data_IF_399981984709
#
_entry.id   IF_399981984709
#
_cell.length_a   1.000
_cell.length_b   1.000
_cell.length_c   1.000
_cell.angle_alpha   90.00
_cell.angle_beta   90.00
_cell.angle_gamma   90.00
#
_symmetry.space_group_name_H-M   'P 1'
#
loop_
_entity.id
_entity.type
_entity.pdbx_description
1 polymer ?
#
# COMPACT_ATOMS: atom_id res chain seq x y z
N UNK A 1 -2.22 -25.21 5.45
CA UNK A 1 -2.23 -25.83 6.55
C UNK A 1 -3.26 -24.30 7.61
N UNK A 2 -4.20 -24.91 8.25
CA UNK A 2 -4.64 -23.76 9.36
C UNK A 2 -4.77 -23.94 10.57
N UNK A 3 -4.27 -22.39 11.45
CA UNK A 3 -4.77 -23.05 12.80
C UNK A 3 -4.85 -21.74 13.45
N UNK A 4 -5.54 -21.38 14.79
CA UNK A 4 -5.99 -20.50 15.15
C UNK A 4 -5.15 -19.90 16.63
N UNK A 5 -4.46 -19.45 17.06
CA UNK A 5 -3.89 -18.44 18.01
C UNK A 5 -4.38 -17.53 18.64
N UNK A 6 -5.43 -17.20 19.48
CA UNK A 6 -5.83 -15.76 19.82
C UNK A 6 -4.87 -14.46 20.22
N UNK A 7 -4.61 -13.21 19.18
CA UNK A 7 -4.27 -12.38 19.97
C UNK A 7 -4.35 -11.59 21.40
N UNK A 8 -3.66 -11.26 22.14
CA UNK A 8 -3.96 -10.88 23.31
C UNK A 8 -5.33 -9.48 23.43
N UNK A 9 -6.21 -9.51 24.06
CA UNK A 9 -7.32 -8.99 23.54
C UNK A 9 -6.73 -7.38 23.96
N UNK A 10 -5.66 -7.00 24.58
CA UNK A 10 -5.29 -5.12 24.50
C UNK A 10 -4.48 -4.90 22.97
N UNK A 11 -3.80 -5.70 22.17
CA UNK A 11 -3.68 -5.81 20.74
C UNK A 11 -4.54 -5.22 20.05
N UNK A 12 -5.78 -5.42 19.79
CA UNK A 12 -6.51 -5.27 18.67
C UNK A 12 -7.92 -4.52 19.21
N UNK A 13 -8.94 -3.91 18.60
CA UNK A 13 -9.67 -3.32 18.93
C UNK A 13 -11.27 -4.03 18.30
N UNK A 14 -12.27 -4.16 19.36
CA UNK A 14 -13.17 -5.25 19.00
C UNK A 14 -14.53 -4.48 17.81
N UNK A 15 -14.56 -5.25 16.90
CA UNK A 15 -15.75 -4.62 15.94
C UNK A 15 -16.50 -5.52 15.57
N UNK A 16 -17.40 -5.07 14.61
CA UNK A 16 -18.52 -5.89 13.68
C UNK A 16 -17.91 -5.57 12.02
N UNK A 17 -16.68 -5.41 11.60
CA UNK A 17 -16.95 -5.28 10.12
C UNK A 17 -17.11 -6.97 9.65
N UNK A 18 -17.83 -6.47 7.68
CA UNK A 18 -17.96 -5.29 7.60
C UNK A 18 -19.23 -4.27 7.56
N UNK A 19 -20.07 -4.99 8.65
CA UNK A 19 -21.35 -4.10 9.12
C UNK A 19 -20.83 -2.69 9.86
N UNK A 20 -20.04 -2.63 11.00
CA UNK A 20 -19.79 -1.14 11.42
C UNK A 20 -19.31 -0.77 10.43
N UNK A 21 -18.05 -1.29 9.30
CA UNK A 21 -17.64 -0.19 8.48
C UNK A 21 -16.59 -1.58 7.24
N UNK A 22 -17.18 -1.34 6.15
CA UNK A 22 -16.66 -2.15 4.93
C UNK A 22 -14.95 -2.25 5.00
N UNK A 23 -14.71 -3.65 4.71
CA UNK A 23 -12.86 -3.67 4.75
C UNK A 23 -12.70 -3.54 3.23
N UNK A 24 -11.99 -2.66 3.05
CA UNK A 24 -11.25 -2.36 1.66
C UNK A 24 -9.76 -2.47 1.17
N UNK A 25 -8.66 -3.06 1.98
CA UNK A 25 -7.72 -3.38 1.85
C UNK A 25 -7.04 -4.96 2.70
N UNK A 26 -6.13 -5.02 1.93
CA UNK A 26 -5.12 -5.98 1.78
C UNK A 26 -3.65 -5.43 2.25
N UNK A 27 -3.32 -5.81 4.01
CA UNK A 27 -1.82 -5.22 4.12
C UNK A 27 -0.87 -6.17 4.44
N UNK A 28 0.09 -6.04 3.18
CA UNK A 28 1.09 -7.62 3.25
C UNK A 28 2.18 -7.26 4.02
N UNK A 29 2.96 -8.06 5.18
CA UNK A 29 3.73 -7.21 5.86
C UNK A 29 4.54 -8.42 5.75
N UNK A 30 6.37 -8.29 6.08
CA UNK A 30 7.36 -9.22 6.55
C UNK A 30 7.61 -8.46 8.12
N UNK A 31 7.63 -9.99 8.88
CA UNK A 31 7.08 -9.74 10.32
C UNK A 31 8.68 -8.90 10.75
N UNK A 32 10.39 -9.25 10.49
CA UNK A 32 11.09 -9.09 10.64
C UNK A 32 11.33 -9.77 12.16
N UNK A 33 10.97 -11.09 11.89
CA UNK A 33 10.57 -12.45 12.84
C UNK A 33 10.81 -13.31 12.47
N UNK A 34 10.62 -14.76 13.78
CA UNK A 34 10.92 -15.63 13.23
C UNK A 34 9.44 -15.85 13.50
N UNK A 35 8.36 -17.15 13.09
CA UNK A 35 6.87 -17.52 13.30
C UNK A 35 6.60 -17.24 14.94
N UNK A 36 7.71 -18.02 15.90
CA UNK A 36 7.08 -18.12 17.19
C UNK A 36 7.63 -16.50 17.97
N UNK A 37 8.58 -16.06 17.07
CA UNK A 37 8.45 -14.74 18.09
C UNK A 37 7.61 -13.40 17.51
N UNK A 38 6.87 -13.57 16.61
CA UNK A 38 5.76 -12.70 16.36
C UNK A 38 4.61 -13.51 16.78
N UNK A 39 4.43 -14.70 16.79
CA UNK A 39 3.28 -15.38 17.77
C UNK A 39 3.30 -14.47 19.24
N UNK A 40 4.69 -15.00 19.60
CA UNK A 40 4.78 -14.47 21.44
C UNK A 40 4.43 -12.98 21.25
N UNK A 41 5.17 -12.15 20.11
CA UNK A 41 4.99 -10.40 20.71
C UNK A 41 3.82 -10.61 20.50
N UNK A 42 2.15 -10.84 19.83
CA UNK A 42 1.01 -10.74 19.52
C UNK A 42 0.46 -11.22 20.96
N UNK A 43 0.74 -12.34 21.17
CA UNK A 43 0.52 -12.65 22.79
C UNK A 43 0.51 -12.12 23.92
N UNK A 44 1.91 -11.05 23.60
CA UNK A 44 2.39 -9.67 25.06
C UNK A 44 1.19 -8.79 24.50
N UNK A 45 1.34 -7.78 25.42
CA UNK A 45 0.81 -6.45 25.73
C UNK A 45 1.51 -5.69 24.94
N UNK A 46 1.92 -5.95 23.62
CA UNK A 46 2.69 -4.86 22.84
C UNK A 46 1.80 -3.68 21.87
N UNK A 47 0.85 -3.55 21.90
CA UNK A 47 -0.32 -3.08 21.65
C UNK A 47 -0.30 -3.00 19.58
N UNK A 48 0.44 -4.27 19.13
CA UNK A 48 0.38 -4.70 17.64
C UNK A 48 -0.01 -5.63 17.63
N UNK A 49 -0.46 -6.36 15.91
CA UNK A 49 -1.41 -7.32 16.19
C UNK A 49 -1.55 -7.94 14.65
N UNK A 50 -1.63 -8.59 13.65
CA UNK A 50 -2.36 -9.09 11.91
C UNK A 50 -3.13 -9.92 12.34
N UNK A 51 -4.10 -10.19 11.25
CA UNK A 51 -5.29 -11.09 11.81
C UNK A 51 -4.48 -12.33 11.37
N UNK A 52 -3.61 -12.85 10.57
CA UNK A 52 -3.04 -13.67 10.28
C UNK A 52 -1.49 -13.52 9.88
N UNK A 53 -0.93 -14.46 10.75
CA UNK A 53 0.58 -15.03 10.34
C UNK A 53 0.95 -16.26 9.97
N UNK A 54 1.71 -16.31 8.56
CA UNK A 54 1.94 -17.11 7.90
C UNK A 54 3.11 -17.75 7.99
N UNK A 55 3.83 -19.18 8.18
CA UNK A 55 5.01 -19.66 8.68
C UNK A 55 5.85 -19.49 7.44
N UNK A 56 7.21 -19.78 7.44
CA UNK A 56 8.04 -19.84 6.44
C UNK A 56 8.22 -21.09 5.70
N UNK A 57 8.21 -22.01 7.06
CA UNK A 57 9.05 -23.35 6.31
C UNK A 57 7.99 -24.01 5.61
N UNK A 58 6.75 -23.90 5.91
CA UNK A 58 5.13 -24.67 5.35
C UNK A 58 4.16 -24.24 4.89
N UNK A 59 3.89 -23.05 5.03
CA UNK A 59 2.85 -22.06 4.60
C UNK A 59 1.81 -22.12 6.02
N UNK A 60 2.21 -22.44 6.79
CA UNK A 60 0.95 -22.68 8.03
C UNK A 60 0.47 -21.40 8.26
N UNK A 61 -0.65 -21.03 7.67
CA UNK A 61 -1.48 -19.66 8.20
C UNK A 61 -2.25 -20.14 9.87
N UNK A 62 -1.97 -19.01 10.51
CA UNK A 62 -2.11 -18.79 11.53
C UNK A 62 -3.26 -17.90 11.77
N UNK A 63 -4.60 -17.95 12.25
CA UNK A 63 -5.37 -16.58 12.82
C UNK A 63 -5.24 -16.59 14.26
N UNK A 64 -4.95 -14.96 14.26
CA UNK A 64 -4.36 -14.40 15.50
C UNK A 64 -5.46 -13.16 15.67
N UNK A 65 -6.28 -12.71 14.95
CA UNK A 65 -7.14 -11.62 15.21
C UNK A 65 -8.53 -12.18 14.07
N UNK A 66 -9.88 -12.32 14.69
CA UNK A 66 -10.78 -12.62 14.35
C UNK A 66 -10.98 -11.53 12.65
N UNK A 67 -11.29 -11.38 11.69
CA UNK A 67 -11.02 -10.74 10.68
C UNK A 67 -12.72 -9.41 10.68
N UNK A 68 -13.20 -9.48 11.19
CA UNK A 68 -14.13 -8.76 12.02
C UNK A 68 -14.16 -7.63 12.98
N UNK A 69 -12.96 -8.38 13.44
CA UNK A 69 -12.29 -7.15 14.44
C UNK A 69 -11.09 -6.11 13.60
N UNK A 70 -10.38 -4.85 14.29
CA UNK A 70 -10.01 -4.09 14.16
C UNK A 70 -8.09 -4.95 14.64
N UNK A 71 -7.56 -5.74 13.99
CA UNK A 71 -5.88 -5.54 14.03
C UNK A 71 -5.13 -4.29 13.98
N UNK A 72 -3.76 -4.05 14.82
CA UNK A 72 -3.20 -3.30 14.83
C UNK A 72 -1.86 -3.23 14.15
N UNK A 73 -1.96 -3.05 12.55
CA UNK A 73 -0.72 -3.51 12.44
C UNK A 73 -0.09 -2.67 11.12
N UNK A 74 -1.25 -1.72 10.61
CA UNK A 74 -0.86 -0.63 10.08
C UNK A 74 -0.21 0.73 10.24
N UNK A 75 0.08 1.07 11.64
CA UNK A 75 0.43 2.39 11.78
C UNK A 75 -0.51 3.62 11.70
N UNK A 76 -1.94 3.17 10.76
CA UNK A 76 -2.09 4.20 10.64
C UNK A 76 -3.90 3.58 10.59
N UNK A 77 -4.58 4.24 11.46
CA UNK A 77 -5.69 4.20 12.20
C UNK A 77 -7.02 4.23 11.17
N UNK A 78 -7.03 5.06 10.29
CA UNK A 78 -8.32 5.09 9.67
C UNK A 78 -7.84 3.23 8.49
N UNK A 79 -6.25 2.96 7.80
CA UNK A 79 -6.25 2.02 7.43
C UNK A 79 -6.38 0.84 8.09
N UNK A 80 -5.93 0.92 9.55
CA UNK A 80 -6.64 -0.54 10.38
C UNK A 80 -7.57 -0.69 10.41
N UNK A 81 -8.78 0.61 10.64
CA UNK A 81 -10.34 0.02 10.53
C UNK A 81 -10.72 -0.27 9.16
N UNK A 82 -10.00 -0.22 8.19
CA UNK A 82 -10.42 -0.67 6.66
C UNK A 82 -9.39 -2.33 6.19
N UNK A 83 -9.05 -2.68 6.98
CA UNK A 83 -8.11 -3.34 6.32
C UNK A 83 -7.92 -4.58 6.91
N UNK A 84 -7.30 -5.81 6.33
CA UNK A 84 -7.17 -7.02 6.87
C UNK A 84 -5.21 -7.01 7.07
N UNK A 85 -4.92 -6.98 8.37
CA UNK A 85 -3.36 -7.21 7.81
C UNK A 85 -2.69 -9.13 8.01
N UNK A 86 -1.74 -9.30 6.99
CA UNK A 86 -1.03 -10.57 6.71
C UNK A 86 0.45 -10.55 7.12
N UNK A 87 0.66 -11.18 7.75
CA UNK A 87 1.83 -10.94 7.92
C UNK A 87 3.01 -12.53 7.36
N UNK A 88 4.11 -12.49 6.64
CA UNK A 88 5.12 -13.29 6.40
C UNK A 88 5.99 -13.54 7.38
N UNK A 89 6.62 -14.61 8.04
CA UNK A 89 7.84 -14.55 8.83
C UNK A 89 8.68 -14.10 7.59
N UNK A 90 9.38 -13.31 7.11
CA UNK A 90 10.51 -12.87 6.15
C UNK A 90 10.96 -11.72 6.44
N UNK A 91 11.70 -11.19 6.19
CA UNK A 91 12.98 -10.52 6.25
C UNK A 91 12.94 -9.43 5.43
N UNK A 92 13.21 -7.99 5.33
CA UNK A 92 13.17 -7.60 4.05
C UNK A 92 14.28 -6.77 2.99
N UNK A 93 15.64 -7.43 3.88
CA UNK A 93 16.71 -7.47 3.31
C UNK A 93 17.25 -9.07 3.03
N UNK A 94 15.76 -9.99 3.18
CA UNK A 94 16.41 -11.60 2.85
C UNK A 94 15.13 -11.35 1.40
N UNK A 95 16.10 -12.02 0.03
CA UNK A 95 15.09 -12.31 -1.05
C UNK A 95 14.90 -13.84 -0.45
N UNK A 96 15.78 -14.33 -0.30
CA UNK A 96 15.42 -15.93 0.05
C UNK A 96 14.51 -16.30 1.30
N UNK A 97 13.80 -15.03 2.47
CA UNK A 97 13.35 -15.40 3.15
C UNK A 97 11.65 -15.51 2.51
N UNK A 98 11.56 -15.09 1.54
CA UNK A 98 9.57 -15.15 0.53
C UNK A 98 10.12 -16.76 0.07
N UNK A 99 9.35 -17.55 1.08
CA UNK A 99 9.12 -18.37 0.30
C UNK A 99 8.08 -19.19 -0.65
N UNK A 100 8.48 -20.14 -2.08
CA UNK A 100 7.30 -20.54 -2.37
C UNK A 100 5.98 -21.24 -1.96
N UNK A 101 6.38 -21.65 -0.52
CA UNK A 101 4.95 -22.01 0.06
C UNK A 101 4.47 -21.36 0.80
N UNK A 102 4.93 -20.29 1.13
CA UNK A 102 4.40 -19.11 2.00
C UNK A 102 3.35 -18.11 0.77
N UNK A 103 3.98 -18.50 -0.57
CA UNK A 103 3.36 -17.45 -1.28
C UNK A 103 1.99 -18.29 -2.00
N UNK A 104 1.97 -19.67 -1.69
CA UNK A 104 0.97 -19.81 -2.04
C UNK A 104 -0.43 -19.81 -0.74
N UNK A 105 0.12 -19.54 0.13
CA UNK A 105 -0.65 -19.80 1.46
C UNK A 105 -1.20 -18.15 1.33
N UNK A 106 -0.22 -17.27 0.86
CA UNK A 106 -0.68 -15.98 1.04
C UNK A 106 -1.79 -15.77 -0.38
N UNK A 107 -1.57 -16.23 -1.39
CA UNK A 107 -2.45 -15.99 -2.47
C UNK A 107 -3.56 -16.82 -2.28
N UNK A 108 -4.12 -18.20 -1.27
CA UNK A 108 -5.10 -18.55 -1.00
C UNK A 108 -5.65 -17.43 -0.13
N UNK A 109 -4.68 -17.22 1.12
CA UNK A 109 -5.73 -16.07 2.06
C UNK A 109 -6.22 -14.87 1.28
N UNK A 110 -5.37 -14.16 0.26
CA UNK A 110 -6.01 -13.16 -0.14
C UNK A 110 -6.91 -13.10 -0.91
N UNK A 111 -7.08 -14.48 -1.93
CA UNK A 111 -8.29 -15.10 -2.23
C UNK A 111 -9.53 -15.62 -1.83
N UNK A 112 -9.26 -15.66 -0.37
CA UNK A 112 -10.73 -15.61 0.83
C UNK A 112 -10.94 -14.63 1.13
N UNK A 113 -10.21 -13.25 1.76
CA UNK A 113 -10.07 -11.90 1.93
C UNK A 113 -10.84 -11.25 0.62
N UNK A 114 -10.71 -11.45 -0.61
CA UNK A 114 -11.25 -10.76 -1.68
C UNK A 114 -12.84 -11.32 -1.95
N UNK A 115 -12.69 -12.23 -1.91
CA UNK A 115 -14.32 -13.32 -2.37
C UNK A 115 -15.19 -12.96 -0.70
N UNK A 116 -14.51 -13.08 0.50
CA UNK A 116 -15.70 -12.30 1.20
C UNK A 116 -16.11 -11.05 1.39
N UNK A 117 -15.32 -10.39 1.28
CA UNK A 117 -14.91 -8.74 2.04
C UNK A 117 -15.46 -7.97 0.15
N UNK A 118 -15.26 -8.31 -1.26
CA UNK A 118 -15.61 -8.07 -2.40
C UNK A 118 -13.83 -6.93 -2.44
N UNK A 119 -13.18 -7.67 -1.88
CA UNK A 119 -11.61 -6.76 -2.16
C UNK A 119 -11.16 -6.65 -3.65
N UNK A 120 -11.04 -5.41 -4.54
CA UNK A 120 -10.47 -5.74 -6.12
C UNK A 120 -8.87 -6.60 -5.13
N UNK A 121 -8.53 -7.24 -6.27
CA UNK A 121 -7.66 -7.82 -6.83
C UNK A 121 -6.43 -6.88 -7.38
N UNK A 122 -6.36 -5.66 -7.33
CA UNK A 122 -5.29 -4.70 -7.53
C UNK A 122 -3.98 -4.53 -6.67
N UNK A 123 -3.33 -2.95 -6.98
CA UNK A 123 -2.46 -2.97 -6.11
C UNK A 123 -3.17 -1.64 -5.40
N UNK A 124 -4.41 -0.77 -6.23
CA UNK A 124 -4.73 0.19 -5.09
C UNK A 124 -5.13 -0.91 -3.81
N UNK A 125 -5.67 -1.73 -3.35
CA UNK A 125 -6.14 -2.43 -2.54
C UNK A 125 -5.89 -3.49 -1.88
N UNK A 126 -4.84 -4.01 -2.75
CA UNK A 126 -3.50 -5.19 -2.22
C UNK A 126 -2.07 -4.53 -1.48
N UNK A 127 -1.72 -3.82 -0.70
CA UNK A 127 -0.83 -2.93 -0.45
C UNK A 127 0.16 -3.82 0.55
N UNK A 128 1.47 -2.88 0.19
CA UNK A 128 2.77 -3.27 1.68
C UNK A 128 2.63 -2.54 2.73
N UNK A 129 3.29 -2.97 3.47
CA UNK A 129 3.28 -1.90 4.53
C UNK A 129 3.71 -0.06 4.31
N UNK A 130 4.74 -0.74 3.50
CA UNK A 130 5.39 0.50 2.59
C UNK A 130 4.56 1.42 2.09
N UNK A 131 3.39 0.74 1.95
CA UNK A 131 2.03 1.51 0.41
C UNK A 131 1.52 2.04 1.26
N UNK A 132 1.35 2.25 2.61
CA UNK A 132 0.67 2.92 4.06
C UNK A 132 0.65 4.00 3.92
N UNK A 133 -0.65 5.17 3.72
CA UNK A 133 -0.28 6.31 4.28
C UNK A 133 0.60 6.52 5.13
N UNK A 134 1.31 7.73 5.28
CA UNK A 134 1.48 8.15 6.61
C UNK A 134 0.35 9.02 7.29
N UNK A 135 0.41 9.05 8.28
CA UNK A 135 -0.59 9.97 9.35
C UNK A 135 -0.60 10.77 9.39
N UNK A 136 0.66 11.79 9.39
CA UNK A 136 0.66 13.28 9.22
C UNK A 136 2.50 13.35 8.85
N UNK A 137 2.92 14.36 8.66
CA UNK A 137 3.93 14.64 8.07
C UNK A 137 5.11 14.28 9.03
N UNK A 138 5.46 14.53 10.06
CA UNK A 138 6.23 13.80 10.94
C UNK A 138 6.17 13.05 11.41
N UNK A 139 5.41 11.95 11.24
CA UNK A 139 5.67 10.37 11.47
C UNK A 139 5.89 9.98 10.39
N UNK A 140 5.66 10.83 9.15
CA UNK A 140 6.66 10.05 7.67
C UNK A 140 7.89 9.64 8.17
N UNK A 141 9.01 9.74 8.48
CA UNK A 141 10.05 9.42 9.45
C UNK A 141 10.13 8.27 9.75
N UNK A 142 9.44 7.45 10.54
CA UNK A 142 9.42 6.28 11.45
C UNK A 142 8.34 5.41 10.03
N UNK A 143 7.95 5.39 8.89
CA UNK A 143 7.39 4.76 8.67
C UNK A 143 7.73 3.42 7.88
N UNK A 144 7.31 2.21 8.18
CA UNK A 144 7.43 0.79 7.42
C UNK A 144 7.88 0.95 6.38
N UNK A 145 9.08 -0.12 6.14
CA UNK A 145 9.69 -0.69 4.69
C UNK A 145 9.10 -1.64 4.15
N UNK A 146 8.33 -2.81 5.01
CA UNK A 146 8.07 -4.26 4.52
C UNK A 146 7.18 -3.88 3.32
N UNK A 147 6.88 -5.03 2.75
CA UNK A 147 7.34 -6.50 2.77
C UNK A 147 8.74 -6.08 1.65
N UNK A 148 9.14 -5.03 0.99
CA UNK A 148 10.30 -4.54 0.79
C UNK A 148 10.73 -4.86 -0.16
N UNK A 149 11.53 -4.20 -0.97
CA UNK A 149 12.09 -4.64 -2.73
C UNK A 149 11.98 -5.93 -2.97
N UNK A 150 12.67 -7.01 -1.79
CA UNK A 150 12.65 -7.72 -2.43
C UNK A 150 11.29 -9.24 -2.43
N UNK A 151 10.12 -8.55 -2.09
CA UNK A 151 8.57 -8.64 -2.53
C UNK A 151 8.35 -8.89 -3.87
N UNK A 152 8.10 -9.84 -4.46
CA UNK A 152 7.65 -10.29 -5.99
C UNK A 152 6.25 -10.00 -6.24
N UNK A 153 6.05 -9.08 -6.32
CA UNK A 153 4.94 -8.12 -6.22
C UNK A 153 4.23 -8.89 -7.90
N UNK A 154 5.02 -8.81 -9.21
CA UNK A 154 4.73 -9.63 -10.51
C UNK A 154 3.83 -11.24 -10.08
N UNK A 155 4.96 -11.60 -9.12
CA UNK A 155 4.89 -13.28 -8.84
C UNK A 155 3.48 -13.32 -8.40
N UNK A 156 3.56 -12.55 -7.23
CA UNK A 156 1.98 -12.48 -6.40
C UNK A 156 0.62 -12.30 -7.35
N UNK A 157 0.61 -11.33 -8.02
CA UNK A 157 -0.86 -10.81 -9.47
C UNK A 157 -0.27 -11.93 -9.82
N UNK A 158 0.65 -12.52 -11.09
CA UNK A 158 -0.02 -13.26 -11.42
C UNK A 158 -0.21 -15.15 -11.27
N UNK A 159 0.04 -14.96 -9.67
CA UNK A 159 -0.85 -15.98 -8.71
C UNK A 159 -2.19 -15.88 -8.65
N UNK A 160 -2.56 -14.66 -8.26
CA UNK A 160 -3.69 -14.42 -8.38
C UNK A 160 -4.82 -14.58 -9.08
N UNK A 161 -4.06 -14.39 -10.58
CA UNK A 161 -4.90 -15.13 -12.11
C UNK A 161 -4.98 -13.59 -12.64
N UNK A 162 -4.35 -12.14 -12.08
CA UNK A 162 -4.09 -11.03 -13.18
C UNK A 162 -3.20 -11.16 -14.05
N UNK A 163 -3.74 -10.82 -15.50
CA UNK A 163 -2.79 -11.16 -16.32
C UNK A 163 -2.12 -9.77 -16.44
N UNK A 164 -0.62 -10.02 -17.05
CA UNK A 164 0.54 -8.79 -17.25
C UNK A 164 -0.12 -7.67 -17.83
N UNK A 165 0.07 -6.53 -17.83
CA UNK A 165 -0.45 -5.26 -18.41
C UNK A 165 -0.14 -5.35 -19.67
N UNK A 166 -0.80 -5.18 -20.23
CA UNK A 166 -0.32 -5.44 -22.29
C UNK A 166 0.32 -3.85 -22.16
N UNK A 167 1.54 -4.35 -23.17
CA UNK A 167 2.27 -2.83 -23.36
C UNK A 167 1.39 -2.29 -24.31
N UNK A 168 2.06 -0.89 -24.12
CA UNK A 168 1.61 0.47 -24.78
C UNK A 168 1.89 1.12 -24.99
N UNK A 169 2.33 1.78 -26.00
CA UNK A 169 3.53 3.19 -25.72
C UNK A 169 3.41 4.10 -24.52
N UNK A 170 3.72 4.26 -23.61
CA UNK A 170 3.50 5.74 -22.92
C UNK A 170 3.45 6.63 -23.06
N UNK A 171 2.35 7.89 -22.53
CA UNK A 171 2.33 9.06 -23.59
C UNK A 171 2.23 10.02 -22.67
N UNK A 172 2.45 11.50 -22.72
CA UNK A 172 2.50 12.35 -21.85
C UNK A 172 1.23 12.57 -21.84
N UNK A 173 0.58 13.16 -20.38
CA UNK A 173 -0.42 13.44 -20.12
C UNK A 173 -1.37 12.06 -19.86
N UNK A 174 -0.96 10.82 -20.18
CA UNK A 174 -1.57 9.72 -19.50
C UNK A 174 -1.13 9.06 -19.09
N UNK A 175 -2.08 8.63 -17.92
CA UNK A 175 -1.81 7.36 -17.08
C UNK A 175 -1.43 6.28 -17.75
N UNK A 176 0.08 5.87 -16.50
CA UNK A 176 0.61 4.77 -16.95
C UNK A 176 0.44 3.78 -15.33
N UNK A 177 1.41 2.29 -15.82
CA UNK A 177 1.32 1.48 -14.37
C UNK A 177 2.74 0.98 -14.53
N UNK A 178 3.37 0.53 -13.53
CA UNK A 178 4.52 0.20 -13.78
C UNK A 178 4.20 -1.52 -13.37
N UNK A 179 5.00 -1.81 -14.36
CA UNK A 179 5.05 -3.21 -15.04
C UNK A 179 6.35 -4.35 -14.71
N UNK A 180 7.83 -4.04 -14.07
CA UNK A 180 8.48 -4.45 -13.59
C UNK A 180 8.66 -4.11 -12.28
N UNK A 181 9.21 -5.32 -11.77
CA UNK A 181 9.02 -5.28 -9.68
C UNK A 181 9.72 -4.16 -9.35
N UNK A 182 10.18 -3.46 -9.64
CA UNK A 182 10.94 -2.45 -9.60
C UNK A 182 11.62 -1.43 -10.22
N UNK A 183 11.82 -0.03 -10.14
CA UNK A 183 12.30 0.58 -11.17
C UNK A 183 12.89 2.10 -10.09
N UNK A 184 14.24 2.42 -9.85
CA UNK A 184 15.24 3.03 -9.42
C UNK A 184 14.37 5.04 -10.06
N UNK A 185 14.52 5.58 -9.11
CA UNK A 185 13.95 7.14 -9.90
C UNK A 185 15.03 7.91 -9.59
N UNK A 186 15.69 8.84 -10.90
CA UNK A 186 15.96 10.08 -11.18
C UNK A 186 15.71 11.56 -10.78
N UNK A 187 16.24 12.26 -10.14
CA UNK A 187 16.37 13.65 -10.48
C UNK A 187 16.56 14.23 -12.04
N UNK A 188 16.99 13.55 -12.65
CA UNK A 188 17.01 14.15 -14.49
C UNK A 188 17.14 12.65 -15.13
N UNK A 189 17.28 12.83 -16.84
CA UNK A 189 16.68 11.94 -17.75
C UNK A 189 18.55 11.21 -17.93
N UNK A 190 19.14 10.78 -16.78
CA UNK A 190 20.46 10.37 -17.13
C UNK A 190 20.79 9.32 -16.26
N UNK A 191 21.61 8.03 -16.91
CA UNK A 191 22.01 6.76 -15.96
C UNK A 191 23.44 7.05 -14.96
N UNK A 192 23.95 8.45 -15.43
CA UNK A 192 24.91 8.73 -14.69
C UNK A 192 24.37 10.01 -13.24
N UNK A 193 23.22 9.96 -13.42
CA UNK A 193 22.32 11.52 -13.12
C UNK A 193 22.35 10.92 -11.20
N UNK A 194 22.00 11.87 -10.83
CA UNK A 194 21.52 11.89 -9.22
C UNK A 194 20.38 11.36 -9.11
N UNK A 195 20.25 10.73 -7.97
CA UNK A 195 19.12 9.69 -7.64
C UNK A 195 18.02 10.76 -6.95
N UNK A 196 16.82 10.22 -6.90
CA UNK A 196 15.70 10.83 -6.49
C UNK A 196 15.90 11.29 -5.41
N UNK A 197 16.12 10.24 -4.26
CA UNK A 197 16.72 10.36 -2.93
C UNK A 197 18.45 10.13 -2.50
N UNK A 198 18.84 10.13 -1.86
CA UNK A 198 20.33 10.24 -1.54
C UNK A 198 20.72 8.68 -1.44
N UNK A 199 21.67 8.29 -1.65
CA UNK A 199 21.55 6.72 -1.22
C UNK A 199 21.59 6.62 0.60
N UNK A 200 21.63 7.32 1.53
CA UNK A 200 21.96 6.92 2.87
C UNK A 200 19.89 7.32 3.60
N UNK A 201 19.10 7.42 1.95
CA UNK A 201 17.70 7.48 2.25
C UNK A 201 17.77 5.54 2.50
N UNK A 202 16.61 5.47 2.43
CA UNK A 202 15.89 4.00 2.15
C UNK A 202 15.50 3.97 1.01
N UNK A 203 15.52 2.67 -0.03
CA UNK A 203 15.81 2.45 -1.39
C UNK A 203 14.15 2.70 -1.94
N UNK A 204 12.87 2.55 -0.71
CA UNK A 204 11.38 3.34 -1.15
C UNK A 204 11.45 4.36 -1.54
N UNK A 205 12.09 5.71 -1.08
CA UNK A 205 12.13 6.79 -1.03
C UNK A 205 12.30 7.09 -3.26
N UNK A 206 13.20 6.46 -3.45
CA UNK A 206 13.18 6.51 -4.84
C UNK A 206 13.13 5.20 -5.61
N UNK A 207 11.95 4.40 -5.34
CA UNK A 207 11.51 3.27 -6.13
C UNK A 207 10.25 3.09 -6.55
N UNK A 208 9.75 3.30 -7.40
CA UNK A 208 8.74 2.53 -7.61
C UNK A 208 8.71 1.32 -8.27
N UNK A 209 7.34 0.38 -8.32
CA UNK A 209 6.91 -1.13 -8.55
C UNK A 209 5.81 -1.91 -8.71
N UNK A 210 6.17 -2.74 -9.35
CA UNK A 210 4.93 -3.45 -9.82
C UNK A 210 3.26 -2.82 -9.21
N UNK A 211 2.50 -2.41 -10.60
CA UNK A 211 1.51 -2.31 -10.66
C UNK A 211 0.90 -0.97 -9.59
N UNK A 212 1.98 0.07 -8.83
CA UNK A 212 1.53 1.26 -9.11
C UNK A 212 1.60 2.08 -10.18
N UNK A 213 0.90 3.13 -10.31
CA UNK A 213 0.31 4.03 -11.43
C UNK A 213 0.45 5.69 -10.92
N UNK A 214 1.12 6.14 -12.08
CA UNK A 214 1.39 7.55 -11.62
C UNK A 214 0.98 8.29 -13.47
N UNK A 215 1.04 9.41 -13.65
CA UNK A 215 0.82 10.05 -14.85
C UNK A 215 1.95 10.23 -15.51
N UNK A 216 2.32 9.97 -16.96
CA UNK A 216 3.45 10.55 -17.33
C UNK A 216 3.70 12.22 -17.70
N UNK A 217 4.80 12.82 -16.77
CA UNK A 217 4.70 14.41 -16.57
C UNK A 217 5.58 14.73 -17.74
N UNK A 218 6.66 13.85 -18.29
CA UNK A 218 7.34 14.01 -19.55
C UNK A 218 8.09 13.06 -20.50
N UNK A 219 8.45 12.69 -21.22
CA UNK A 219 9.56 11.99 -22.03
C UNK A 219 11.23 12.44 -22.24
N UNK A 220 11.81 11.24 -22.19
CA UNK A 220 13.12 12.38 -23.29
C UNK A 220 14.05 11.31 -23.91
N UNK A 221 13.82 10.50 -24.59
CA UNK A 221 14.08 9.07 -25.20
C UNK A 221 13.54 8.10 -24.47
N UNK A 222 14.66 7.18 -23.81
CA UNK A 222 13.92 6.26 -23.21
C UNK A 222 13.07 6.20 -22.20
N UNK A 223 13.09 7.77 -21.58
CA UNK A 223 13.24 8.44 -19.86
C UNK A 223 11.82 8.80 -19.85
N UNK A 224 10.97 8.41 -19.22
CA UNK A 224 10.08 8.65 -18.52
C UNK A 224 9.80 9.89 -17.42
N UNK A 225 9.37 10.82 -17.47
CA UNK A 225 9.01 11.57 -15.46
C UNK A 225 7.66 11.25 -15.31
N UNK A 226 7.59 11.03 -13.85
CA UNK A 226 6.44 11.39 -13.12
C UNK A 226 6.19 12.08 -11.92
N UNK A 227 5.04 12.16 -11.76
CA UNK A 227 4.64 13.40 -10.27
C UNK A 227 5.15 12.36 -9.35
N UNK A 228 5.81 12.54 -8.27
CA UNK A 228 6.49 12.01 -7.33
C UNK A 228 6.64 12.45 -5.98
N UNK A 229 5.88 12.53 -5.05
CA UNK A 229 5.86 13.67 -3.61
C UNK A 229 6.16 15.00 -4.24
N UNK A 230 4.94 15.55 -4.77
CA UNK A 230 5.18 16.45 -5.30
C UNK A 230 6.20 16.86 -6.47
N UNK A 231 7.33 16.36 -6.56
CA UNK A 231 8.42 16.69 -7.56
C UNK A 231 8.12 15.52 -9.11
N UNK A 232 8.94 16.30 -9.95
CA UNK A 232 8.97 15.51 -11.30
C UNK A 232 10.61 14.18 -10.43
N UNK A 233 10.11 13.03 -11.00
CA UNK A 233 11.09 11.99 -10.26
C UNK A 233 11.53 10.91 -12.04
N UNK A 234 12.23 10.59 -12.55
CA UNK A 234 12.62 10.12 -13.31
C UNK A 234 13.09 8.49 -13.75
N UNK A 235 12.64 7.95 -14.48
CA UNK A 235 12.68 6.26 -14.81
C UNK A 235 13.49 5.93 -16.06
N UNK A 236 14.10 4.97 -16.20
CA UNK A 236 14.13 4.44 -17.75
C UNK A 236 13.45 3.39 -17.97
N UNK A 237 12.67 3.86 -19.15
CA UNK A 237 11.35 3.03 -19.84
C UNK A 237 12.10 2.25 -21.00
N UNK A 238 13.19 1.21 -20.61
CA UNK A 238 13.87 0.55 -21.75
C UNK A 238 13.21 -0.84 -22.37
N UNK A 239 12.98 -0.28 -23.48
CA UNK A 239 11.97 -0.84 -24.45
C UNK A 239 10.79 -1.24 -23.93
N UNK A 240 10.24 -0.39 -23.62
CA UNK A 240 9.00 0.05 -22.94
C UNK A 240 8.54 -1.02 -21.79
N UNK A 241 9.25 -1.89 -21.33
CA UNK A 241 8.95 -2.86 -20.52
C UNK A 241 8.85 -2.38 -18.86
N UNK A 242 8.93 -1.29 -18.74
CA UNK A 242 9.00 -0.91 -17.29
C UNK A 242 7.74 -0.01 -16.41
N UNK A 243 7.21 0.58 -17.51
CA UNK A 243 5.54 1.18 -17.71
C UNK A 243 4.92 0.80 -19.22
N UNK A 244 3.54 1.32 -18.75
CA UNK A 244 2.49 0.62 -19.96
C UNK A 244 1.41 1.71 -19.45
N UNK A 245 1.01 2.33 -20.74
CA UNK A 245 -0.42 2.93 -20.64
C UNK A 245 -1.36 2.15 -19.87
N UNK A 246 -2.03 2.63 -18.93
CA UNK A 246 -3.35 2.06 -18.02
C UNK A 246 -4.47 2.99 -17.93
N UNK A 247 -5.45 2.23 -18.51
CA UNK A 247 -6.82 3.19 -18.54
C UNK A 247 -7.19 3.11 -16.94
N UNK A 248 -6.94 4.69 -15.74
CA UNK A 248 -7.49 4.83 -15.50
C UNK A 248 -7.52 6.40 -15.12
N UNK A 249 -8.93 6.87 -14.16
CA UNK A 249 -9.27 8.04 -14.31
C UNK A 249 -7.68 9.15 -14.02
N UNK A 250 -7.67 10.24 -14.77
CA UNK A 250 -6.36 11.41 -14.03
C UNK A 250 -7.27 12.61 -13.16
N UNK A 251 -7.06 12.88 -12.19
CA UNK A 251 -6.98 14.14 -11.69
C UNK A 251 -5.52 15.42 -11.96
N UNK A 252 -6.00 16.30 -12.02
CA UNK A 252 -5.35 17.25 -11.96
C UNK A 252 -5.52 18.60 -11.30
N UNK A 253 -4.97 19.01 -10.58
CA UNK A 253 -4.39 20.26 -9.76
C UNK A 253 -5.11 21.20 -10.48
N UNK A 254 -6.42 22.20 -10.42
CA UNK A 254 -6.22 23.62 -10.62
C UNK A 254 -5.42 24.74 -9.54
N UNK A 255 -5.65 24.11 -8.55
CA UNK A 255 -4.83 25.09 -7.43
C UNK A 255 -3.39 23.93 -6.85
N UNK A 256 -3.46 24.68 -5.81
CA UNK A 256 -2.29 23.82 -4.57
C UNK A 256 -3.48 23.43 -3.88
N UNK A 257 -3.42 21.81 -3.65
CA UNK A 257 -4.52 20.98 -3.50
C UNK A 257 -3.40 20.67 -2.12
N UNK A 258 -3.63 20.29 -0.95
CA UNK A 258 -3.46 19.08 0.19
C UNK A 258 -3.51 18.18 0.04
N UNK A 259 -2.88 17.06 0.19
CA UNK A 259 -2.50 15.50 -0.31
C UNK A 259 -3.16 15.10 1.20
N UNK A 260 -3.89 14.35 2.19
CA UNK A 260 -3.51 13.04 3.31
C UNK A 260 -3.45 12.35 3.61
N UNK A 261 -2.89 11.48 4.43
CA UNK A 261 -2.96 10.37 4.61
C UNK A 261 -4.18 9.65 5.10
N UNK A 262 -5.21 10.50 6.00
CA UNK A 262 -6.23 9.96 6.48
C UNK A 262 -7.28 10.64 6.02
N UNK A 263 -8.43 10.04 6.01
CA UNK A 263 -9.91 10.43 5.65
C UNK A 263 -11.17 11.54 7.11
N UNK A 264 -10.28 11.58 8.01
CA UNK A 264 -10.98 11.50 9.12
C UNK A 264 -11.01 13.44 9.16
N UNK A 265 -12.06 13.70 9.51
CA UNK A 265 -12.57 15.50 9.13
C UNK A 265 -11.25 16.13 9.88
N UNK A 266 -10.49 15.98 10.37
CA UNK A 266 -9.31 16.68 11.18
C UNK A 266 -8.26 16.06 10.66
N UNK A 267 -7.94 15.28 9.61
CA UNK A 267 -6.68 15.20 8.93
C UNK A 267 -5.74 15.90 8.75
N UNK A 268 -4.52 16.09 8.97
CA UNK A 268 -3.41 16.87 8.19
C UNK A 268 -3.04 16.30 7.00
N UNK A 269 -2.62 17.35 6.01
CA UNK A 269 -1.71 17.74 5.18
C UNK A 269 -0.40 16.96 5.19
N UNK A 270 -0.23 15.73 4.44
CA UNK A 270 0.77 14.81 4.18
C UNK A 270 1.62 15.39 2.89
N UNK A 271 1.07 15.95 2.45
CA UNK A 271 2.10 16.56 0.93
C UNK A 271 0.85 17.95 0.68
N UNK A 272 1.49 18.05 -0.51
CA UNK A 272 0.32 19.15 -1.77
C UNK A 272 0.46 18.88 -2.97
N UNK A 273 -0.30 18.79 -3.88
CA UNK A 273 -0.12 19.11 -5.15
C UNK A 273 -0.32 20.14 -5.56
N UNK A 274 0.77 20.85 -6.76
CA UNK A 274 1.11 22.08 -6.69
C UNK A 274 0.12 21.68 -8.47
N UNK A 275 -0.52 23.01 -8.76
CA UNK A 275 -1.35 23.82 -9.85
C UNK A 275 -0.63 23.11 -10.79
N UNK A 276 -1.44 22.13 -11.72
CA UNK A 276 -0.93 21.53 -12.83
C UNK A 276 -0.58 20.14 -12.72
N UNK A 277 -0.31 19.74 -11.58
CA UNK A 277 0.56 18.45 -11.17
C UNK A 277 -0.85 17.58 -11.89
N UNK A 278 -0.48 16.31 -11.98
CA UNK A 278 -1.52 15.30 -12.29
C UNK A 278 -1.36 13.94 -12.05
N UNK A 279 -2.25 13.34 -10.86
CA UNK A 279 -1.88 12.00 -10.53
C UNK A 279 -3.16 11.09 -10.94
N UNK A 280 -3.21 9.60 -10.76
CA UNK A 280 -4.06 8.58 -11.56
C UNK A 280 -4.70 8.37 -10.21
N UNK A 281 -6.17 8.14 -10.29
CA UNK A 281 -7.22 8.53 -9.29
C UNK A 281 -7.51 6.34 -9.23
N UNK A 282 -7.01 5.75 -8.47
CA UNK A 282 -6.81 4.60 -8.25
C UNK A 282 -7.96 4.14 -7.64
N UNK A 283 -8.57 4.57 -7.02
CA UNK A 283 -10.24 4.47 -6.05
C UNK A 283 -10.75 5.73 -5.38
N UNK A 284 -11.86 5.97 -5.44
CA UNK A 284 -12.79 6.77 -4.37
C UNK A 284 -13.75 5.77 -3.33
N UNK A 285 -13.29 6.96 -2.08
CA UNK A 285 -14.01 6.16 -0.85
C UNK A 285 -14.43 7.57 -0.12
N UNK A 286 -15.25 7.32 0.89
CA UNK A 286 -16.28 8.19 2.08
C UNK A 286 -15.13 8.31 2.95
N UNK A 287 -14.92 9.26 3.42
CA UNK A 287 -14.10 9.49 4.89
C UNK A 287 -14.73 9.04 5.96
N UNK A 288 -14.40 8.41 7.10
CA UNK A 288 -14.50 8.32 8.29
C UNK A 288 -13.79 9.00 9.56
N UNK A 289 -14.70 8.98 10.57
CA UNK A 289 -14.39 9.47 11.95
C UNK A 289 -14.15 8.27 12.61
N UNK A 290 -13.30 7.80 13.27
CA UNK A 290 -13.35 6.64 13.86
C UNK A 290 -12.17 6.51 15.59
N UNK A 291 -12.47 6.28 16.26
CA UNK A 291 -12.05 5.74 17.88
C UNK A 291 -11.98 4.31 18.15
N UNK A 292 -11.13 4.23 18.76
CA UNK A 292 -11.37 3.21 19.57
C UNK A 292 -11.68 3.69 21.35
N UNK A 293 -12.80 3.01 21.52
CA UNK A 293 -13.80 3.85 22.92
C UNK A 293 -13.76 2.57 23.64
N UNK A 294 -12.85 2.13 24.81
CA UNK A 294 -12.98 1.29 25.65
C UNK A 294 -12.59 -0.39 25.06
N UNK A 295 -11.51 -0.16 23.96
CA UNK A 295 -11.28 -1.68 23.51
C UNK A 295 -12.34 -1.53 22.53
N UNK A 296 -13.10 -1.02 21.78
CA UNK A 296 -14.48 -0.90 20.71
C UNK A 296 -14.50 -0.19 20.07
N UNK A 297 -14.47 -0.34 18.49
CA UNK A 297 -14.91 0.52 17.45
C UNK A 297 -15.86 1.60 17.54
N UNK A 298 -15.62 2.30 17.24
CA UNK A 298 -16.77 3.52 16.93
C UNK A 298 -16.22 4.44 15.66
N UNK A 299 -17.37 4.21 14.49
CA UNK A 299 -17.27 4.84 13.63
C UNK A 299 -18.35 5.41 12.89
N UNK A 300 -18.03 6.40 12.13
CA UNK A 300 -18.85 7.07 11.28
C UNK A 300 -18.66 7.29 9.84
N UNK A 301 -19.16 7.53 9.01
CA UNK A 301 -18.91 7.98 7.65
C UNK A 301 -19.37 9.67 7.73
N UNK A 302 -18.13 10.55 7.47
CA UNK A 302 -18.24 11.92 7.79
C UNK A 302 -19.04 12.69 6.43
N UNK A 303 -19.06 11.27 5.54
CA UNK A 303 -19.69 12.28 4.27
C UNK A 303 -18.76 13.34 3.45
N UNK A 304 -17.48 12.96 3.33
CA UNK A 304 -16.32 13.76 2.93
C UNK A 304 -15.76 12.89 1.65
N UNK A 305 -16.49 12.69 0.69
CA UNK A 305 -15.86 11.91 -0.47
C UNK A 305 -14.14 12.34 -1.18
N UNK A 306 -12.99 11.45 -1.00
CA UNK A 306 -12.08 10.92 -1.54
C UNK A 306 -11.78 11.04 -2.71
N UNK A 307 -10.46 10.76 -3.38
CA UNK A 307 -10.08 10.30 -4.15
C UNK A 307 -9.20 9.68 -3.87
N UNK A 308 -8.82 8.55 -3.78
CA UNK A 308 -7.04 7.39 -3.61
C UNK A 308 -6.61 7.58 -4.49
N UNK A 309 -5.29 8.16 -4.58
CA UNK A 309 -4.04 8.25 -5.59
C UNK A 309 -2.67 7.75 -4.72
N UNK A 310 -1.77 7.33 -5.72
CA UNK A 310 -0.87 7.20 -5.44
C UNK A 310 0.15 8.59 -5.14
N UNK A 311 1.12 8.75 -4.43
CA UNK A 311 1.72 10.52 -3.89
C UNK A 311 2.63 10.55 -3.91
N UNK A 312 3.48 8.81 -3.77
CA UNK A 312 4.38 8.81 -3.92
C UNK A 312 4.96 7.08 -3.92
N UNK A 313 5.32 6.50 -3.75
CA UNK A 313 5.60 4.73 -2.94
C UNK A 313 4.02 4.68 -2.10
N UNK A 314 3.48 5.67 -1.42
CA UNK A 314 2.31 5.50 -0.43
C UNK A 314 0.82 5.99 -1.62
N UNK A 315 0.17 5.13 -0.91
CA UNK A 315 -1.19 5.96 -1.21
C UNK A 315 -1.51 7.35 -0.66
N UNK A 316 -2.42 8.44 -1.01
CA UNK A 316 -3.18 9.21 -0.53
C UNK A 316 -3.88 10.10 -1.10
N UNK A 317 -4.69 10.51 -0.24
CA UNK A 317 -6.45 11.33 -0.40
C UNK A 317 -6.39 12.63 -0.60
N UNK A 318 -7.25 12.80 -1.73
CA UNK A 318 -7.47 14.30 -1.74
C UNK A 318 -8.95 14.65 -2.17
N UNK A 319 -9.49 15.75 -1.13
CA UNK A 319 -10.72 15.75 -0.67
C UNK A 319 -11.49 16.12 -2.10
N UNK A 320 -12.35 15.74 -2.92
CA UNK A 320 -13.62 16.15 -3.72
C UNK A 320 -14.57 17.42 -3.04
N UNK A 321 -14.58 18.35 -3.56
CA UNK A 321 -15.13 19.67 -3.85
C UNK A 321 -16.76 18.91 -3.51
N UNK A 322 -17.58 19.64 -2.70
CA UNK A 322 -18.79 19.08 -2.52
C UNK A 322 -19.46 19.80 -3.61
N UNK A 323 -20.15 19.56 -4.76
CA UNK A 323 -20.97 20.52 -6.04
C UNK A 323 -21.87 20.62 -4.91
#
# INVERSE_FOLDING_TARGET
MRNQIAALASNYTVANRPSDLGIRYIIIHATQLSYDDTVARFLAPNEVSAHVVIRQTDGLVTEMVASQNVAWHAGNWDINCRSLGIEQEAYVDSAVSFTPVMLNALVAQIKTYAVQYHIPLDRAHILGHDSVPTPSADQAIQMHQDPGRYFDWPRLFKALGQTAYTEQPVQVDQPLVITCQNATLYKAPSQSGELFTTENEPSWTRTISYGQSYVCAATQGDWVAIWYDGQLAWFLNTNGQVASQYAVSVHRAQSDEPVYGSTGRNAQSVGEMASGQAYTVVDQLTGIDATDQAGRLKVCENGQPFKQIWFNHRIGFIKVAKK
#
